data_IF_678376770291
#
_entry.id   IF_678376770291
#
_cell.length_a   1.000
_cell.length_b   1.000
_cell.length_c   1.000
_cell.angle_alpha   90.00
_cell.angle_beta   90.00
_cell.angle_gamma   90.00
#
_symmetry.space_group_name_H-M   'P 1'
#
loop_
_entity.id
_entity.type
_entity.pdbx_description
1 polymer ?
#
# COMPACT_ATOMS: atom_id res chain seq x y z
N UNK A 1 -16.04 35.21 21.13
CA UNK A 1 -14.84 34.98 21.96
C UNK A 1 -14.06 36.19 20.51
N UNK A 2 -13.29 37.38 21.22
CA UNK A 2 -11.59 37.79 20.38
C UNK A 2 -10.76 37.00 19.87
N UNK A 3 -10.26 37.28 18.61
CA UNK A 3 -9.15 36.30 18.06
C UNK A 3 -7.85 35.81 19.03
N UNK A 4 -7.42 37.25 19.85
CA UNK A 4 -6.29 36.61 20.56
C UNK A 4 -6.76 35.52 21.59
N UNK A 5 -8.03 35.64 22.25
CA UNK A 5 -8.27 34.45 23.24
C UNK A 5 -8.54 33.29 22.51
N UNK A 6 -9.17 33.10 21.30
CA UNK A 6 -9.22 31.90 20.46
C UNK A 6 -7.84 31.36 20.46
N UNK A 7 -6.92 32.23 19.83
CA UNK A 7 -5.06 32.03 19.77
C UNK A 7 -4.94 31.45 21.06
N UNK A 8 -4.83 32.38 22.07
CA UNK A 8 -4.24 31.89 23.30
C UNK A 8 -4.87 30.09 23.87
N UNK A 9 -6.21 30.20 24.02
CA UNK A 9 -7.04 29.36 24.50
C UNK A 9 -7.24 27.58 23.75
N UNK A 10 -7.29 28.05 22.19
CA UNK A 10 -7.76 26.63 21.64
C UNK A 10 -6.50 26.46 20.57
N UNK A 11 -5.72 27.35 19.80
CA UNK A 11 -4.52 27.10 18.74
C UNK A 11 -3.63 26.87 19.67
N UNK A 12 -2.91 27.80 20.56
CA UNK A 12 -1.76 27.24 21.09
C UNK A 12 -1.14 25.81 22.03
N UNK A 13 -2.78 25.81 22.97
CA UNK A 13 -2.74 24.29 23.46
C UNK A 13 -2.48 22.84 22.05
N UNK A 14 -3.22 23.69 21.03
CA UNK A 14 -3.67 22.44 19.70
C UNK A 14 -2.52 22.10 18.70
N UNK A 15 -1.89 23.27 19.06
CA UNK A 15 -0.23 23.37 18.39
C UNK A 15 0.59 21.56 18.25
N UNK A 16 0.76 21.34 18.91
CA UNK A 16 1.48 19.67 19.15
C UNK A 16 0.82 18.93 18.34
N UNK A 17 -0.80 18.71 18.34
CA UNK A 17 -1.67 17.57 17.73
C UNK A 17 -1.53 18.68 15.97
N UNK A 18 -1.36 19.25 16.20
CA UNK A 18 -1.35 20.08 14.19
C UNK A 18 -0.01 19.96 13.80
N UNK A 19 1.13 19.94 14.68
CA UNK A 19 2.54 19.43 14.15
C UNK A 19 2.55 18.14 14.03
N UNK A 20 1.95 17.39 14.92
CA UNK A 20 1.84 15.50 14.54
C UNK A 20 1.50 15.33 13.37
N UNK A 21 -0.12 15.58 13.08
CA UNK A 21 -0.98 15.85 11.86
C UNK A 21 -0.35 16.20 10.77
N UNK A 22 0.64 17.22 10.63
CA UNK A 22 1.36 17.69 9.34
C UNK A 22 2.63 16.54 9.22
N UNK A 23 3.14 15.95 10.16
CA UNK A 23 3.88 15.19 10.03
C UNK A 23 3.72 13.62 9.41
N UNK A 24 2.49 13.31 9.94
CA UNK A 24 1.84 11.89 9.80
C UNK A 24 1.49 11.92 8.58
N UNK A 25 0.98 13.25 7.79
CA UNK A 25 0.12 13.48 6.63
C UNK A 25 1.43 13.25 4.98
N UNK A 26 2.63 13.74 5.46
CA UNK A 26 3.67 13.62 4.89
C UNK A 26 4.60 12.04 5.19
N UNK A 27 4.45 11.18 6.22
CA UNK A 27 4.33 9.99 6.13
C UNK A 27 3.76 8.81 5.60
N UNK A 28 2.47 9.52 5.42
CA UNK A 28 1.27 8.32 4.86
C UNK A 28 1.47 8.85 3.28
N UNK A 29 2.12 10.11 3.05
CA UNK A 29 1.88 10.26 1.37
C UNK A 29 3.16 9.53 0.90
N UNK A 30 4.13 9.12 2.00
CA UNK A 30 5.64 8.72 1.47
C UNK A 30 5.40 7.07 1.15
N UNK A 31 4.60 6.54 2.70
CA UNK A 31 4.16 5.23 2.29
C UNK A 31 3.45 5.04 0.85
N UNK A 32 2.29 5.99 0.80
CA UNK A 32 1.76 5.78 -0.10
C UNK A 32 2.62 5.50 -1.97
N UNK A 33 3.30 6.72 -1.93
CA UNK A 33 4.44 6.41 -3.19
C UNK A 33 5.10 5.75 -3.16
N UNK A 34 5.75 4.79 -1.66
CA UNK A 34 6.16 3.52 -2.26
C UNK A 34 5.63 2.38 -2.42
N UNK A 35 4.77 2.41 -1.68
CA UNK A 35 3.56 1.39 -2.20
C UNK A 35 2.84 1.10 -3.71
N UNK A 36 2.86 2.32 -4.20
CA UNK A 36 2.98 2.25 -5.93
C UNK A 36 3.90 1.86 -6.32
N UNK A 37 5.13 2.08 -6.26
CA UNK A 37 6.63 1.31 -6.41
C UNK A 37 6.80 0.07 -6.50
N UNK A 38 6.15 -0.37 -5.08
CA UNK A 38 6.54 -1.75 -5.02
C UNK A 38 5.40 -2.56 -5.70
N UNK A 39 4.20 -1.75 -6.11
CA UNK A 39 2.93 -2.72 -6.87
C UNK A 39 3.71 -2.48 -8.80
N UNK A 40 4.23 -1.82 -9.30
CA UNK A 40 5.09 -1.42 -10.84
C UNK A 40 5.86 -2.45 -10.25
N UNK A 41 6.82 -2.89 -9.55
CA UNK A 41 7.95 -4.08 -9.06
C UNK A 41 6.84 -5.36 -9.48
N UNK A 42 6.07 -5.40 -8.68
CA UNK A 42 5.16 -6.31 -8.91
C UNK A 42 4.54 -7.23 -10.15
N UNK A 43 4.20 -5.95 -11.08
CA UNK A 43 3.17 -6.04 -12.33
C UNK A 43 4.70 -6.34 -13.47
N UNK A 44 5.67 -5.45 -12.57
CA UNK A 44 6.91 -5.99 -14.08
C UNK A 44 7.22 -7.77 -13.81
N UNK A 45 7.51 -8.22 -12.54
CA UNK A 45 8.14 -9.52 -12.26
C UNK A 45 7.21 -10.34 -12.63
N UNK A 46 5.64 -9.68 -12.55
CA UNK A 46 4.41 -10.84 -13.11
C UNK A 46 4.78 -11.09 -15.01
N UNK A 47 5.06 -9.56 -15.46
CA UNK A 47 4.79 -9.87 -16.50
C UNK A 47 6.06 -10.64 -17.48
N UNK A 48 6.99 -10.21 -16.93
CA UNK A 48 8.33 -11.02 -17.15
C UNK A 48 8.52 -12.22 -16.62
N UNK A 49 7.56 -12.99 -16.00
CA UNK A 49 7.17 -14.65 -15.99
C UNK A 49 6.47 -15.03 -16.86
N UNK A 50 5.41 -14.48 -17.23
CA UNK A 50 4.17 -14.65 -18.38
C UNK A 50 5.15 -14.72 -19.80
N UNK A 51 5.87 -13.41 -20.13
CA UNK A 51 6.52 -13.73 -21.13
C UNK A 51 7.61 -15.16 -21.13
N UNK A 52 7.75 -15.71 -20.34
CA UNK A 52 8.68 -16.36 -19.85
C UNK A 52 10.32 -16.16 -20.10
N UNK A 53 10.29 -14.70 -19.53
CA UNK A 53 11.70 -14.11 -19.30
C UNK A 53 12.54 -14.38 -18.08
N UNK A 54 12.16 -15.61 -17.39
CA UNK A 54 12.73 -15.90 -16.41
C UNK A 54 13.08 -17.37 -16.46
N UNK A 55 14.13 -18.46 -15.79
CA UNK A 55 14.04 -19.79 -15.50
C UNK A 55 12.88 -19.70 -13.99
N UNK A 56 12.94 -21.15 -13.60
CA UNK A 56 12.32 -21.29 -12.39
C UNK A 56 12.74 -20.87 -11.24
N UNK A 57 14.16 -21.17 -11.04
CA UNK A 57 15.35 -20.60 -10.19
C UNK A 57 15.60 -19.11 -9.93
N UNK A 58 15.34 -18.53 -11.31
CA UNK A 58 15.73 -17.17 -11.49
C UNK A 58 13.95 -16.23 -10.67
N UNK A 59 13.24 -16.85 -11.31
CA UNK A 59 11.80 -16.56 -11.34
C UNK A 59 11.45 -16.55 -9.49
N UNK A 60 11.85 -17.52 -8.94
CA UNK A 60 11.96 -17.99 -7.83
C UNK A 60 12.83 -17.07 -6.70
N UNK A 61 14.40 -16.87 -7.27
CA UNK A 61 14.87 -15.35 -6.71
C UNK A 61 14.34 -13.93 -6.55
N UNK A 62 13.72 -13.82 -7.89
CA UNK A 62 13.49 -12.35 -7.98
C UNK A 62 12.16 -12.11 -7.46
N UNK A 63 11.47 -13.73 -7.17
CA UNK A 63 9.98 -13.31 -5.94
C UNK A 63 10.55 -13.15 -4.69
N UNK A 64 11.38 -14.10 -4.45
CA UNK A 64 11.64 -13.76 -3.06
C UNK A 64 12.78 -12.30 -2.77
N UNK A 65 13.01 -11.96 -4.02
CA UNK A 65 14.11 -10.46 -3.61
C UNK A 65 12.93 -9.53 -3.05
N UNK A 66 11.95 -9.60 -4.34
CA UNK A 66 10.75 -8.90 -3.65
C UNK A 66 9.93 -8.90 -2.56
N UNK A 67 9.68 -10.11 -2.30
CA UNK A 67 9.42 -10.28 -1.35
C UNK A 67 9.86 -10.03 0.40
N UNK A 68 11.53 -9.84 -0.10
CA UNK A 68 12.32 -9.49 1.01
C UNK A 68 11.96 -7.72 1.28
N UNK A 69 12.10 -7.01 -0.16
CA UNK A 69 11.58 -5.56 -0.38
C UNK A 69 10.34 -4.94 0.33
N UNK A 70 9.02 -5.71 0.35
CA UNK A 70 7.81 -5.51 0.60
C UNK A 70 8.27 -6.03 1.86
N UNK A 71 8.62 -7.17 2.85
CA UNK A 71 8.77 -6.82 4.36
C UNK A 71 9.71 -5.62 4.85
N UNK A 72 10.88 -5.25 4.10
CA UNK A 72 11.84 -3.86 4.81
C UNK A 72 10.67 -3.04 4.82
N UNK A 73 10.11 -2.75 3.33
CA UNK A 73 9.21 -1.65 4.04
C UNK A 73 8.11 -1.34 4.88
N UNK A 74 7.48 -2.85 5.00
CA UNK A 74 6.31 -2.97 5.72
C UNK A 74 6.84 -2.63 7.13
N UNK A 75 8.09 -2.82 7.79
CA UNK A 75 8.79 -2.81 8.70
C UNK A 75 9.14 -1.27 9.56
N UNK A 76 8.56 -0.35 8.05
CA UNK A 76 9.38 1.16 7.98
C UNK A 76 8.32 1.84 8.19
N UNK A 77 6.72 1.33 7.33
CA UNK A 77 5.96 1.74 7.19
C UNK A 77 5.01 2.27 8.67
N UNK A 78 4.70 3.63 8.32
CA UNK A 78 3.77 4.35 9.24
C UNK A 78 2.09 3.39 9.40
N UNK A 79 2.35 3.10 10.85
CA UNK A 79 0.68 2.56 11.04
C UNK A 79 -0.57 3.46 11.02
N UNK A 80 -1.79 3.03 9.91
CA UNK A 80 -2.52 3.53 9.66
C UNK A 80 -3.59 3.59 10.95
N UNK A 81 -4.19 4.89 10.92
CA UNK A 81 -5.10 4.68 12.25
C UNK A 81 -6.17 3.85 11.84
N UNK A 82 -6.42 3.56 13.36
CA UNK A 82 -7.67 1.71 12.82
C UNK A 82 -8.46 2.11 12.52
N UNK A 83 -9.57 3.48 12.61
CA UNK A 83 -10.82 4.13 12.53
C UNK A 83 -10.50 4.01 11.06
N UNK A 84 -9.51 5.07 10.12
CA UNK A 84 -9.30 4.75 9.09
C UNK A 84 -9.34 3.81 7.84
N UNK A 85 -8.27 3.01 8.70
CA UNK A 85 -8.46 1.79 7.96
C UNK A 85 -10.05 1.14 7.88
N UNK A 86 -10.65 1.03 9.50
CA UNK A 86 -11.94 0.45 9.22
C UNK A 86 -12.56 0.81 7.94
N UNK A 87 -12.61 2.59 7.90
CA UNK A 87 -13.53 3.02 6.99
C UNK A 87 -12.99 2.31 5.13
N UNK A 88 -11.64 2.57 5.30
CA UNK A 88 -11.06 2.22 3.97
C UNK A 88 -11.30 0.65 3.21
N UNK A 89 -11.18 -0.36 4.16
CA UNK A 89 -11.33 -1.72 4.23
C UNK A 89 -11.68 -2.38 3.40
N UNK A 90 -13.00 -1.79 3.13
CA UNK A 90 -13.80 -2.64 2.67
C UNK A 90 -13.73 -2.29 1.04
N UNK A 91 -13.71 -1.28 0.45
CA UNK A 91 -13.21 -1.03 -0.92
C UNK A 91 -11.68 -1.36 -1.04
N UNK A 92 -10.72 -1.57 -0.15
CA UNK A 92 -9.33 -2.00 -0.70
C UNK A 92 -9.56 -3.45 -0.92
N UNK A 93 -10.63 -4.17 0.10
CA UNK A 93 -10.56 -6.03 -0.52
C UNK A 93 -11.28 -5.87 -1.41
N UNK A 94 -11.95 -4.84 -1.96
CA UNK A 94 -12.73 -5.97 -3.48
C UNK A 94 -11.53 -4.83 -4.47
N UNK A 95 -10.95 -4.15 -4.17
CA UNK A 95 -9.63 -4.11 -5.28
C UNK A 95 -8.73 -4.87 -5.17
N UNK A 96 -8.46 -5.53 -4.31
CA UNK A 96 -7.44 -7.02 -3.81
C UNK A 96 -8.13 -7.83 -4.77
N UNK A 97 -9.57 -8.34 -4.35
CA UNK A 97 -10.43 -9.56 -5.12
C UNK A 97 -10.00 -9.36 -6.46
N UNK A 98 -10.62 -8.30 -7.01
CA UNK A 98 -10.50 -8.12 -8.21
C UNK A 98 -9.05 -8.00 -9.31
N UNK A 99 -8.04 -7.28 -8.35
CA UNK A 99 -6.83 -7.61 -9.23
C UNK A 99 -6.32 -8.85 -8.77
N UNK A 100 -6.80 -9.60 -8.25
CA UNK A 100 -6.33 -11.37 -8.12
C UNK A 100 -6.63 -12.31 -9.12
N UNK A 101 -8.29 -11.83 -9.20
CA UNK A 101 -9.03 -12.65 -10.31
C UNK A 101 -8.77 -12.20 -11.35
N UNK A 102 -8.30 -10.98 -11.75
CA UNK A 102 -7.34 -10.63 -13.29
C UNK A 102 -5.84 -11.38 -13.10
N UNK A 103 -4.53 -11.32 -12.45
CA UNK A 103 -4.01 -12.54 -12.58
C UNK A 103 -4.41 -13.77 -12.47
N UNK A 104 -5.30 -14.38 -12.18
CA UNK A 104 -5.72 -15.78 -12.63
C UNK A 104 -6.28 -15.99 -13.53
N UNK A 105 -6.98 -14.92 -14.19
CA UNK A 105 -7.41 -15.19 -15.73
C UNK A 105 -6.26 -15.21 -16.64
N UNK A 106 -5.35 -14.00 -15.86
CA UNK A 106 -3.87 -13.82 -16.69
C UNK A 106 -3.02 -15.31 -17.09
N UNK A 107 -3.38 -15.68 -16.05
CA UNK A 107 -2.64 -17.39 -15.90
C UNK A 107 -3.42 -18.06 -16.72
N UNK A 108 -4.39 -18.40 -16.95
CA UNK A 108 -5.37 -19.42 -18.11
C UNK A 108 -5.53 -20.36 -16.40
N UNK A 109 -5.84 -19.83 -15.46
CA UNK A 109 -5.99 -20.58 -13.91
C UNK A 109 -7.97 -20.23 -14.11
N UNK A 110 -8.79 -19.26 -14.52
CA UNK A 110 -9.73 -19.11 -14.30
C UNK A 110 -11.06 -19.34 -15.28
N UNK A 111 -10.64 -19.85 -16.06
CA UNK A 111 -11.23 -20.83 -16.89
C UNK A 111 -11.79 -22.46 -16.54
N UNK A 112 -11.30 -22.71 -15.50
CA UNK A 112 -11.33 -24.27 -15.40
C UNK A 112 -12.10 -24.48 -14.15
N UNK A 113 -12.86 -23.64 -13.73
CA UNK A 113 -13.95 -23.78 -12.56
C UNK A 113 -15.51 -23.35 -12.83
N UNK A 114 -15.92 -23.71 -13.80
CA UNK A 114 -17.21 -23.38 -14.45
C UNK A 114 -17.52 -24.99 -14.91
N UNK A 115 -17.38 -26.12 -14.19
CA UNK A 115 -17.82 -27.66 -14.62
C UNK A 115 -18.83 -27.95 -13.07
#
# INVERSE_FOLDING_TARGET
MPFTDFVVTVLVPATPVLSWAVRDAFRQRDAADAQKLARAEAEALWELALAGGCDDSECERRSREFQNSIFQRRTSNPLLLPFVYHWLRSGMEIDMNLGAADFLRQAGIAEVNQS
#
